data_IF_926074567124
#
_entry.id   IF_926074567124
#
_cell.length_a   1.000
_cell.length_b   1.000
_cell.length_c   1.000
_cell.angle_alpha   90.00
_cell.angle_beta   90.00
_cell.angle_gamma   90.00
#
_symmetry.space_group_name_H-M   'P 1'
#
loop_
_entity.id
_entity.type
_entity.pdbx_description
1 polymer ?
#
# COMPACT_ATOMS: atom_id res chain seq x y z
N UNK A 1 -28.69 19.67 -31.49
CA UNK A 1 -28.74 19.61 -29.90
C UNK A 1 -27.71 18.04 -29.32
N UNK A 2 -27.03 17.31 -30.29
CA UNK A 2 -25.87 16.64 -29.70
C UNK A 2 -24.90 17.51 -29.29
N UNK A 3 -24.37 18.62 -30.03
CA UNK A 3 -23.33 19.18 -29.52
C UNK A 3 -23.26 19.50 -28.19
N UNK A 4 -24.64 19.79 -27.52
CA UNK A 4 -24.70 19.83 -26.28
C UNK A 4 -24.71 19.16 -25.41
N UNK A 5 -24.81 17.73 -25.67
CA UNK A 5 -24.70 16.64 -25.04
C UNK A 5 -23.50 16.10 -24.21
N UNK A 6 -22.00 16.64 -25.35
CA UNK A 6 -21.27 15.95 -25.50
C UNK A 6 -19.81 16.54 -24.82
N UNK A 7 -20.37 17.82 -24.67
CA UNK A 7 -19.87 18.95 -23.71
C UNK A 7 -20.34 18.85 -22.37
N UNK A 8 -21.34 18.73 -22.09
CA UNK A 8 -22.25 18.32 -20.69
C UNK A 8 -21.32 17.06 -19.88
N UNK A 9 -21.19 16.09 -20.68
CA UNK A 9 -20.34 14.94 -20.47
C UNK A 9 -19.05 15.29 -20.13
N UNK A 10 -18.64 16.04 -20.61
CA UNK A 10 -16.91 16.18 -20.73
C UNK A 10 -16.73 16.67 -19.49
N UNK A 11 -17.59 18.27 -19.62
CA UNK A 11 -17.71 18.89 -17.65
C UNK A 11 -17.98 18.17 -16.72
N UNK A 12 -18.77 17.07 -17.00
CA UNK A 12 -18.92 16.07 -15.32
C UNK A 12 -17.96 15.78 -15.50
N UNK A 13 -17.52 15.03 -16.11
CA UNK A 13 -16.31 13.78 -16.40
C UNK A 13 -15.03 14.43 -15.31
N UNK A 14 -14.58 15.84 -16.09
CA UNK A 14 -13.57 16.48 -15.43
C UNK A 14 -14.10 17.29 -14.04
N UNK A 15 -15.19 17.50 -13.99
CA UNK A 15 -15.23 17.93 -12.63
C UNK A 15 -15.52 16.50 -11.20
N UNK A 16 -15.93 15.57 -11.57
CA UNK A 16 -15.76 14.83 -10.82
C UNK A 16 -14.52 13.90 -10.61
N UNK A 17 -13.56 14.01 -11.72
CA UNK A 17 -12.48 13.86 -11.53
C UNK A 17 -11.34 14.74 -10.84
N UNK A 18 -11.84 16.25 -11.07
CA UNK A 18 -11.15 17.30 -10.33
C UNK A 18 -11.80 16.61 -8.36
N UNK A 19 -13.09 16.61 -8.36
CA UNK A 19 -13.54 16.97 -7.08
C UNK A 19 -12.86 15.52 -6.18
N UNK A 20 -12.58 13.97 -6.88
CA UNK A 20 -11.89 12.57 -6.52
C UNK A 20 -10.20 13.12 -5.72
N UNK A 21 -9.70 14.42 -6.59
CA UNK A 21 -8.40 14.72 -6.17
C UNK A 21 -8.84 15.56 -5.02
N UNK A 22 -8.85 16.79 -5.24
CA UNK A 22 -9.57 17.58 -3.51
C UNK A 22 -10.07 17.01 -2.62
N UNK A 23 -10.83 15.29 -2.37
CA UNK A 23 -11.12 14.57 -1.56
C UNK A 23 -10.04 13.66 -1.00
N UNK A 24 -8.82 13.33 -2.12
CA UNK A 24 -8.27 12.36 -1.55
C UNK A 24 -6.97 13.68 -0.49
N UNK A 25 -6.85 14.57 -1.05
CA UNK A 25 -6.08 15.54 -0.67
C UNK A 25 -6.74 15.88 0.61
N UNK A 26 -7.74 16.31 0.72
CA UNK A 26 -8.91 16.59 1.87
C UNK A 26 -8.27 15.84 3.35
N UNK A 27 -8.94 14.21 2.59
CA UNK A 27 -8.58 12.84 3.65
C UNK A 27 -6.99 12.65 3.93
N UNK A 28 -6.09 12.94 2.99
CA UNK A 28 -5.27 13.05 3.56
C UNK A 28 -4.71 14.25 4.45
N UNK A 29 -4.84 15.50 4.20
CA UNK A 29 -4.55 16.29 5.73
C UNK A 29 -5.33 16.00 6.24
N UNK A 30 -6.64 15.42 6.58
CA UNK A 30 -7.57 15.32 8.17
C UNK A 30 -6.99 13.56 8.45
N UNK A 31 -6.13 12.84 7.53
CA UNK A 31 -5.55 11.71 8.51
C UNK A 31 -4.38 12.24 8.97
N UNK A 32 -3.80 13.11 7.95
CA UNK A 32 -2.63 13.47 8.95
C UNK A 32 -2.34 14.18 10.33
N UNK A 33 -3.56 15.52 9.98
CA UNK A 33 -3.91 16.01 11.57
C UNK A 33 -4.32 15.47 12.68
N UNK A 34 -5.30 14.25 12.64
CA UNK A 34 -5.85 12.95 13.46
C UNK A 34 -4.71 12.60 13.83
N UNK A 35 -3.92 11.91 12.79
CA UNK A 35 -2.92 10.49 13.34
C UNK A 35 -2.04 11.95 14.12
N UNK A 36 -1.53 13.12 13.87
CA UNK A 36 -0.60 14.19 14.48
C UNK A 36 -1.50 14.44 15.92
N UNK A 37 -2.73 14.23 15.88
CA UNK A 37 -3.40 14.66 17.44
C UNK A 37 -3.24 13.33 18.12
N UNK A 38 -3.59 12.13 17.57
CA UNK A 38 -3.54 10.84 18.10
C UNK A 38 -2.47 10.31 18.51
N UNK A 39 -0.89 10.52 18.17
CA UNK A 39 0.41 10.31 18.18
C UNK A 39 0.59 11.50 19.00
N UNK A 40 0.58 12.51 19.37
CA UNK A 40 1.11 13.30 20.10
C UNK A 40 0.37 12.81 21.67
N UNK A 41 -0.40 12.01 21.81
CA UNK A 41 -1.19 11.67 22.80
C UNK A 41 -0.41 9.58 23.41
N UNK A 42 0.53 9.70 22.51
CA UNK A 42 1.30 8.30 23.00
C UNK A 42 2.57 8.35 23.17
N UNK A 43 3.18 7.87 24.28
CA UNK A 43 4.50 8.05 24.30
C UNK A 43 5.49 7.14 23.10
N UNK A 44 6.17 7.71 22.27
CA UNK A 44 6.21 7.10 20.38
C UNK A 44 6.88 5.94 21.35
N UNK A 45 6.16 4.74 21.20
CA UNK A 45 6.95 3.53 20.81
C UNK A 45 8.42 4.04 19.74
N UNK A 46 9.16 4.00 20.33
CA UNK A 46 10.25 3.54 19.35
C UNK A 46 10.53 2.91 17.97
N UNK A 47 9.80 3.16 16.76
CA UNK A 47 9.58 3.20 15.54
C UNK A 47 10.73 2.23 15.42
N UNK A 48 10.98 1.46 15.36
CA UNK A 48 12.11 0.74 15.00
C UNK A 48 12.36 0.53 13.08
N UNK A 49 13.67 1.14 12.86
CA UNK A 49 14.04 0.76 11.75
C UNK A 49 13.00 0.10 10.92
N UNK A 50 12.44 0.95 9.44
CA UNK A 50 11.17 0.48 8.80
C UNK A 50 11.82 -1.11 7.88
N UNK A 51 12.94 -1.06 7.75
CA UNK A 51 13.63 -2.05 7.33
C UNK A 51 13.57 -3.54 8.06
N UNK A 52 13.07 -3.14 9.27
CA UNK A 52 12.94 -4.43 10.25
C UNK A 52 11.53 -4.78 10.77
N UNK A 53 10.44 -3.92 9.61
CA UNK A 53 9.49 -4.16 9.48
C UNK A 53 8.98 -6.33 9.15
N UNK A 54 8.43 -6.86 9.42
CA UNK A 54 7.95 -8.25 9.68
C UNK A 54 6.83 -8.30 9.81
N UNK A 55 6.30 -9.43 8.65
CA UNK A 55 5.01 -9.46 8.93
C UNK A 55 4.64 -10.95 9.33
N UNK A 56 3.97 -11.50 10.04
CA UNK A 56 4.04 -13.14 10.19
C UNK A 56 3.34 -13.96 9.16
N UNK A 57 3.56 -14.68 8.97
CA UNK A 57 3.14 -15.76 7.33
C UNK A 57 1.43 -16.18 7.49
N UNK A 58 0.83 -15.89 8.37
CA UNK A 58 -0.33 -16.19 8.69
C UNK A 58 -1.27 -15.35 8.14
N UNK A 59 -0.91 -13.80 7.67
CA UNK A 59 -1.20 -13.03 6.59
C UNK A 59 -1.27 -12.79 5.34
N UNK A 60 -0.75 -14.08 5.12
CA UNK A 60 -0.78 -14.56 3.35
C UNK A 60 -2.52 -15.45 3.34
N UNK A 61 -2.70 -15.66 4.56
CA UNK A 61 -4.02 -16.43 4.60
C UNK A 61 -5.21 -15.53 4.70
N UNK A 62 -5.17 -14.04 4.67
CA UNK A 62 -6.20 -12.80 4.99
C UNK A 62 -6.44 -12.69 3.39
N UNK A 63 -5.10 -12.23 2.74
CA UNK A 63 -5.32 -12.22 1.21
C UNK A 63 -5.74 -13.25 0.48
N UNK A 64 -5.90 -14.57 0.81
CA UNK A 64 -6.33 -15.97 -0.08
C UNK A 64 -7.55 -15.66 0.64
N UNK A 65 -8.26 -15.41 1.95
CA UNK A 65 -9.39 -15.25 2.50
C UNK A 65 -10.65 -14.25 1.15
N UNK A 66 -9.92 -13.16 1.59
CA UNK A 66 -10.56 -11.95 0.36
C UNK A 66 -10.61 -12.56 -0.76
N UNK A 67 -9.24 -13.03 -1.61
CA UNK A 67 -9.69 -13.21 -2.93
C UNK A 67 -10.53 -14.36 -3.05
N UNK A 68 -10.97 -15.81 -2.35
CA UNK A 68 -12.12 -16.65 -2.28
C UNK A 68 -13.35 -15.93 -2.00
N UNK A 69 -13.31 -14.81 -1.00
CA UNK A 69 -14.55 -14.30 -0.79
C UNK A 69 -14.83 -13.24 -1.86
N UNK A 70 -14.09 -12.39 -2.48
CA UNK A 70 -14.45 -11.63 -3.93
C UNK A 70 -14.99 -13.23 -4.80
N UNK A 71 -14.51 -13.98 -5.12
CA UNK A 71 -14.83 -14.85 -6.27
C UNK A 71 -16.16 -15.75 -6.24
N UNK A 72 -16.02 -16.18 -4.63
CA UNK A 72 -17.37 -16.33 -4.45
C UNK A 72 -18.51 -15.50 -4.46
N UNK A 73 -18.30 -14.60 -3.70
CA UNK A 73 -19.17 -13.92 -4.05
C UNK A 73 -20.13 -13.11 -5.33
N UNK A 74 -18.89 -13.31 -6.21
CA UNK A 74 -19.30 -12.86 -7.64
C UNK A 74 -20.03 -14.40 -8.28
N UNK A 75 -19.37 -15.66 -7.75
CA UNK A 75 -20.11 -16.77 -8.36
C UNK A 75 -21.53 -16.87 -8.05
N UNK A 76 -22.29 -16.61 -6.69
CA UNK A 76 -22.81 -16.56 -5.98
C UNK A 76 -24.12 -15.83 -5.98
N UNK A 77 -23.67 -14.57 -6.47
CA UNK A 77 -24.34 -13.11 -6.69
C UNK A 77 -24.55 -12.78 -5.24
N UNK A 78 -23.49 -13.32 -4.43
CA UNK A 78 -23.53 -12.41 -3.10
C UNK A 78 -22.96 -11.13 -2.77
N UNK A 79 -23.59 -10.00 -3.79
CA UNK A 79 -22.27 -8.70 -3.30
C UNK A 79 -21.85 -8.81 -2.27
N UNK A 80 -22.15 -8.45 -0.57
CA UNK A 80 -21.34 -8.13 0.33
C UNK A 80 -20.55 -9.22 0.31
N UNK A 81 -20.84 -10.42 0.41
CA UNK A 81 -19.39 -11.43 0.52
C UNK A 81 -18.39 -10.78 -0.20
N UNK A 82 -18.52 -10.38 -1.70
CA UNK A 82 -17.34 -10.03 -2.26
C UNK A 82 -17.07 -8.38 -2.40
N UNK A 83 -18.07 -7.77 -1.37
CA UNK A 83 -17.71 -6.43 -1.24
C UNK A 83 -16.37 -6.61 0.17
N UNK A 84 -17.01 -7.71 1.07
CA UNK A 84 -16.07 -7.69 2.22
C UNK A 84 -14.60 -8.43 1.73
N UNK A 85 -14.73 -9.17 0.94
CA UNK A 85 -13.42 -9.79 0.17
C UNK A 85 -12.53 -8.61 -0.68
N UNK A 86 -12.88 -7.87 -1.20
CA UNK A 86 -12.54 -6.80 -1.75
C UNK A 86 -11.50 -5.79 -0.39
N UNK A 87 -12.20 -5.50 0.78
CA UNK A 87 -12.05 -4.66 1.92
C UNK A 87 -10.45 -5.50 2.36
N UNK A 88 -10.89 -6.79 2.71
CA UNK A 88 -9.49 -8.13 2.70
C UNK A 88 -8.66 -8.15 1.86
N UNK A 89 -8.91 -8.22 0.60
CA UNK A 89 -7.46 -8.06 -0.16
C UNK A 89 -6.55 -6.58 -0.08
N UNK A 90 -7.94 -5.00 -0.50
CA UNK A 90 -7.52 -4.27 0.02
C UNK A 90 -5.80 -4.04 1.19
N UNK A 91 -7.07 -4.34 2.15
CA UNK A 91 -6.33 -4.02 3.61
C UNK A 91 -4.78 -4.54 3.75
N UNK A 92 -4.84 -5.59 3.35
CA UNK A 92 -3.81 -6.98 3.77
C UNK A 92 -2.55 -6.39 2.09
N UNK A 93 -3.17 -6.35 1.47
CA UNK A 93 -2.35 -6.24 -0.03
C UNK A 93 -1.43 -4.66 0.74
N UNK A 94 -2.08 -3.54 1.12
CA UNK A 94 -1.54 -2.60 1.57
C UNK A 94 -0.39 -2.67 2.75
N UNK A 95 -0.78 -3.89 3.15
CA UNK A 95 0.36 -4.12 4.36
C UNK A 95 1.30 -5.07 3.88
N UNK A 96 1.17 -5.54 3.48
CA UNK A 96 2.22 -6.28 2.46
C UNK A 96 2.79 -5.30 1.74
N UNK A 97 2.45 -4.04 1.17
CA UNK A 97 2.65 -2.67 0.19
C UNK A 97 4.10 -2.39 1.19
N UNK A 98 3.59 -2.20 2.52
CA UNK A 98 4.67 -1.48 3.55
C UNK A 98 5.69 -2.40 3.65
N UNK A 99 5.37 -3.91 4.01
CA UNK A 99 6.54 -5.09 3.86
C UNK A 99 7.43 -5.38 2.80
N UNK A 100 6.88 -4.61 1.48
CA UNK A 100 7.77 -4.63 0.22
C UNK A 100 8.54 -3.14 0.41
N UNK A 101 8.36 -1.73 0.94
CA UNK A 101 8.84 -1.08 0.99
C UNK A 101 10.21 -1.14 2.09
N UNK A 102 9.78 -2.14 2.99
CA UNK A 102 10.63 -2.59 3.97
C UNK A 102 12.05 -3.07 3.83
N UNK A 103 11.32 -4.22 2.40
CA UNK A 103 12.45 -4.83 1.75
C UNK A 103 13.43 -4.11 0.86
N UNK A 104 12.93 -3.10 0.63
CA UNK A 104 13.69 -1.88 -0.65
C UNK A 104 14.48 -0.91 0.25
N UNK A 105 13.97 -0.62 1.13
CA UNK A 105 14.63 0.21 2.15
C UNK A 105 15.81 -0.77 2.69
N UNK A 106 15.53 -1.82 3.40
CA UNK A 106 16.65 -2.99 3.61
C UNK A 106 18.00 -3.09 2.42
N UNK A 107 17.48 -3.02 1.18
CA UNK A 107 18.67 -2.89 0.13
C UNK A 107 19.38 -2.26 -0.35
N UNK A 108 18.51 -0.91 -0.08
CA UNK A 108 18.75 0.61 -0.67
C UNK A 108 19.94 0.51 0.55
N UNK A 109 19.45 0.55 2.47
CA UNK A 109 20.89 0.53 3.43
C UNK A 109 21.93 -0.36 2.77
N UNK A 110 21.63 -1.50 2.67
CA UNK A 110 22.53 -2.57 2.33
C UNK A 110 23.28 -2.60 1.29
N UNK A 111 22.79 -1.27 -0.05
CA UNK A 111 23.53 -0.62 -0.66
C UNK A 111 24.58 1.09 -0.54
N UNK A 112 24.56 1.16 0.73
CA UNK A 112 25.08 2.30 1.33
C UNK A 112 24.64 3.27 1.55
N UNK A 113 23.11 3.58 0.91
CA UNK A 113 22.19 4.46 0.54
C UNK A 113 21.72 5.61 1.58
N UNK A 114 22.48 6.73 1.74
CA UNK A 114 22.03 7.89 2.67
C UNK A 114 20.41 8.28 2.95
N UNK A 115 20.44 8.01 4.20
CA UNK A 115 18.59 8.18 4.71
C UNK A 115 18.03 9.28 3.73
N UNK A 116 18.35 10.72 3.51
CA UNK A 116 17.54 11.32 2.61
C UNK A 116 17.48 10.93 0.99
N UNK A 117 18.54 10.36 0.23
CA UNK A 117 18.57 10.16 -0.91
C UNK A 117 16.91 8.93 -1.04
N UNK A 118 17.25 7.99 -0.08
CA UNK A 118 16.31 6.53 -0.22
C UNK A 118 14.74 7.34 0.20
N UNK A 119 14.63 8.41 1.20
CA UNK A 119 13.36 8.51 1.39
C UNK A 119 12.95 9.40 0.16
N UNK A 120 13.55 10.39 -0.60
CA UNK A 120 13.57 10.95 -1.70
C UNK A 120 13.05 10.04 -2.69
N UNK A 121 13.60 8.98 -2.85
CA UNK A 121 13.81 7.44 -4.23
C UNK A 121 12.25 6.79 -3.54
N UNK A 122 12.11 6.86 -2.47
CA UNK A 122 10.93 5.88 -2.34
C UNK A 122 9.41 7.05 -2.22
N UNK A 123 9.82 8.26 -1.82
CA UNK A 123 8.78 9.64 -2.00
C UNK A 123 8.53 9.68 -3.35
N UNK A 124 8.88 10.04 -3.81
CA UNK A 124 8.51 10.57 -5.47
C UNK A 124 8.38 9.11 -6.06
N UNK A 125 8.87 8.02 -5.77
CA UNK A 125 8.07 6.85 -6.28
C UNK A 125 6.93 6.58 -6.31
N UNK A 126 6.53 6.70 -4.65
CA UNK A 126 4.85 6.84 -4.34
C UNK A 126 3.98 7.94 -5.03
N UNK A 127 4.89 9.17 -5.07
CA UNK A 127 3.95 10.18 -5.93
C UNK A 127 3.72 10.13 -6.94
N UNK A 128 4.77 10.00 -7.75
CA UNK A 128 4.69 10.05 -9.62
C UNK A 128 3.92 8.34 -9.98
N UNK A 129 4.20 7.87 -9.01
CA UNK A 129 3.07 6.29 -9.69
C UNK A 129 2.70 5.29 -8.40
N UNK A 130 2.29 6.18 -7.51
CA UNK A 130 1.10 5.14 -6.81
C UNK A 130 0.74 4.07 -6.69
N UNK A 131 -0.36 3.83 -7.77
CA UNK A 131 -1.04 2.76 -7.35
C UNK A 131 0.18 1.47 -8.53
N UNK A 132 0.97 1.60 -9.47
CA UNK A 132 2.42 0.69 -9.81
C UNK A 132 3.13 0.63 -8.29
N UNK A 133 3.85 1.49 -7.65
CA UNK A 133 4.25 1.45 -6.35
C UNK A 133 3.53 0.52 -5.41
N UNK A 134 2.01 1.01 -5.06
CA UNK A 134 1.31 0.09 -4.19
C UNK A 134 1.38 -1.61 -4.46
N UNK A 135 1.05 -1.54 -5.63
CA UNK A 135 0.96 -3.09 -6.51
C UNK A 135 2.22 -3.51 -6.62
N UNK A 136 3.19 -3.10 -7.25
CA UNK A 136 4.53 -3.83 -6.63
C UNK A 136 5.38 -3.85 -5.51
N UNK A 137 4.68 -3.29 -4.46
CA UNK A 137 5.55 -2.71 -3.07
C UNK A 137 4.62 -4.15 -2.29
N UNK A 138 3.36 -4.18 -2.55
CA UNK A 138 2.41 -5.46 -2.54
C UNK A 138 3.21 -6.58 -2.77
N UNK A 139 3.07 -7.24 -4.06
CA UNK A 139 4.29 -8.29 -4.56
C UNK A 139 5.35 -8.81 -3.91
N UNK A 140 6.14 -7.65 -4.09
CA UNK A 140 7.62 -7.50 -3.21
C UNK A 140 7.63 -7.97 -1.79
N UNK A 141 6.67 -7.60 -1.00
CA UNK A 141 5.89 -8.16 0.48
C UNK A 141 5.79 -9.35 0.65
N UNK A 142 4.82 -9.48 -0.47
CA UNK A 142 4.22 -10.98 -0.18
C UNK A 142 5.10 -11.66 -0.91
N UNK A 143 6.07 -11.73 -1.78
CA UNK A 143 7.37 -12.22 -2.17
C UNK A 143 8.36 -12.79 -1.73
N UNK A 144 8.41 -11.51 0.06
CA UNK A 144 9.43 -11.80 0.48
C UNK A 144 8.78 -12.89 2.20
N UNK A 145 7.47 -13.46 2.04
CA UNK A 145 7.15 -14.07 3.02
C UNK A 145 7.46 -15.84 2.46
N UNK A 146 7.36 -15.81 1.05
CA UNK A 146 7.51 -17.02 0.93
C UNK A 146 9.61 -17.28 0.61
N UNK A 147 10.25 -16.50 0.21
CA UNK A 147 11.57 -16.57 -0.17
C UNK A 147 12.65 -15.79 1.03
N UNK A 148 11.50 -15.35 1.85
CA UNK A 148 12.83 -14.70 3.00
C UNK A 148 13.78 -13.40 2.22
N UNK A 149 13.93 -12.90 1.62
CA UNK A 149 14.95 -11.66 0.58
C UNK A 149 16.31 -11.07 1.37
N UNK A 150 15.78 -10.90 3.01
CA UNK A 150 16.51 -10.27 3.87
C UNK A 150 17.88 -11.75 4.56
N UNK A 151 16.88 -12.95 4.42
CA UNK A 151 17.96 -13.92 5.24
C UNK A 151 18.64 -15.19 4.38
N UNK A 152 18.22 -15.00 2.86
CA UNK A 152 18.53 -15.78 2.23
C UNK A 152 20.17 -15.83 2.00
N UNK A 153 21.05 -14.80 2.43
CA UNK A 153 21.93 -14.00 2.75
C UNK A 153 23.15 -14.09 3.70
N UNK A 154 22.07 -14.09 4.87
CA UNK A 154 22.68 -14.03 6.00
C UNK A 154 23.26 -15.13 6.55
N UNK A 155 23.49 -16.62 5.93
CA UNK A 155 23.86 -17.67 5.97
C UNK A 155 25.44 -17.93 5.38
N UNK A 156 25.70 -16.86 4.78
CA UNK A 156 27.44 -16.75 4.26
C UNK A 156 28.22 -15.86 4.07
N UNK A 157 27.49 -14.65 5.32
CA UNK A 157 29.08 -14.13 6.35
C UNK A 157 28.98 -14.48 7.56
N UNK A 158 28.96 -15.84 7.77
CA UNK A 158 29.14 -16.21 9.05
C UNK A 158 29.84 -17.49 9.04
N UNK A 159 30.98 -18.09 7.95
CA UNK A 159 32.04 -19.07 8.09
C UNK A 159 33.52 -18.03 7.92
#
# INVERSE_FOLDING_TARGET
MQASSETALEVLQSTWVASEVVWFWVTLVAAWWFLGRVQARREEPELGPLAGFDLPDAWIGVVIAGMAGVLLGRQLDLNAVAVIGWNLVFGAGFVFAVRGVAVQTFWMERAGWRRPVRTAVLGIGFLLALPVFLIMGAGLGLFDAWFDFRRIRGAQAGE
#
